data_IF_609818548605
#
_entry.id   IF_609818548605
#
_cell.length_a   1.000
_cell.length_b   1.000
_cell.length_c   1.000
_cell.angle_alpha   90.00
_cell.angle_beta   90.00
_cell.angle_gamma   90.00
#
_symmetry.space_group_name_H-M   'P 1'
#
loop_
_entity.id
_entity.type
_entity.pdbx_description
1 polymer ?
#
# COMPACT_ATOMS: atom_id res chain seq x y z
N UNK A 1 3.85 12.76 -13.70
CA UNK A 1 4.51 12.44 -13.47
C UNK A 1 6.12 12.83 -14.67
N UNK A 2 6.81 13.55 -14.06
CA UNK A 2 7.91 13.71 -14.77
C UNK A 2 9.11 13.23 -15.31
N UNK A 3 8.57 11.78 -15.99
CA UNK A 3 9.43 11.02 -16.77
C UNK A 3 8.86 10.72 -18.16
N UNK A 4 8.03 11.26 -18.77
CA UNK A 4 7.46 10.96 -19.75
C UNK A 4 6.81 9.24 -20.31
N UNK A 5 6.68 8.22 -18.82
CA UNK A 5 6.16 7.47 -19.29
C UNK A 5 4.86 7.12 -18.60
N UNK A 6 3.70 6.34 -19.26
CA UNK A 6 2.73 5.96 -18.92
C UNK A 6 3.10 5.21 -17.53
N UNK A 7 2.84 4.99 -16.52
CA UNK A 7 3.03 4.51 -14.91
C UNK A 7 1.12 3.86 -15.13
N UNK A 8 1.03 2.35 -14.89
CA UNK A 8 -0.06 2.10 -14.76
C UNK A 8 -0.02 1.94 -12.96
N UNK A 9 -0.99 2.36 -12.02
CA UNK A 9 -1.34 1.91 -10.86
C UNK A 9 -2.65 1.18 -10.37
N UNK A 10 -2.23 -0.07 -9.57
CA UNK A 10 -3.44 -0.45 -9.50
C UNK A 10 -3.78 -0.40 -7.56
N UNK A 11 -4.57 0.15 -7.22
CA UNK A 11 -4.85 0.53 -5.69
C UNK A 11 -5.69 -0.47 -5.45
N UNK A 12 -5.79 -1.38 -4.25
CA UNK A 12 -6.52 -2.20 -3.74
C UNK A 12 -6.22 -1.60 -2.27
N UNK A 13 -8.09 -2.00 -1.71
CA UNK A 13 -8.43 -1.07 -0.45
C UNK A 13 -8.60 -2.18 0.23
N UNK A 14 -7.96 -2.40 1.71
CA UNK A 14 -7.81 -3.20 2.54
C UNK A 14 -9.16 -3.32 3.38
N UNK A 15 -10.14 -4.10 4.00
CA UNK A 15 -11.49 -3.85 5.17
C UNK A 15 -10.59 -3.11 6.29
N UNK A 16 -11.68 -1.95 6.56
CA UNK A 16 -11.10 -1.19 7.13
C UNK A 16 -11.58 -2.11 9.19
N UNK A 17 -12.03 -2.96 9.37
CA UNK A 17 -12.94 -3.65 10.38
C UNK A 17 -12.04 -4.97 10.86
N UNK A 18 -11.50 -5.20 12.13
CA UNK A 18 -9.99 -6.30 12.40
C UNK A 18 -10.84 -7.51 12.23
N UNK A 19 -11.99 -8.14 11.48
CA UNK A 19 -12.95 -9.03 11.51
C UNK A 19 -12.20 -9.74 10.33
N UNK A 20 -11.70 -8.87 9.38
CA UNK A 20 -11.53 -9.59 8.18
C UNK A 20 -9.83 -9.73 7.70
N UNK A 21 -8.84 -10.32 9.00
CA UNK A 21 -7.88 -10.85 8.87
C UNK A 21 -7.36 -11.86 7.68
N UNK A 22 -7.97 -12.26 7.30
CA UNK A 22 -8.37 -13.58 6.04
C UNK A 22 -8.23 -12.42 4.80
N UNK A 23 -8.82 -11.27 4.72
CA UNK A 23 -9.08 -10.91 3.70
C UNK A 23 -8.29 -10.20 3.48
N UNK A 24 -7.46 -9.24 4.07
CA UNK A 24 -5.89 -8.57 4.52
C UNK A 24 -4.51 -9.31 3.68
N UNK A 25 -4.95 -10.64 4.18
CA UNK A 25 -3.82 -11.47 3.80
C UNK A 25 -3.90 -11.94 2.31
N UNK A 26 -4.69 -11.84 1.95
CA UNK A 26 -4.90 -12.43 0.36
C UNK A 26 -4.72 -11.04 -0.24
N UNK A 27 -5.21 -10.25 0.24
CA UNK A 27 -4.44 -8.93 -0.43
C UNK A 27 -2.98 -8.31 -0.29
N UNK A 28 -2.85 -8.35 0.40
CA UNK A 28 -1.41 -7.98 1.02
C UNK A 28 -0.35 -9.17 -0.29
N UNK A 29 -0.88 -10.38 -0.60
CA UNK A 29 -0.28 -11.59 -1.46
C UNK A 29 0.08 -10.92 -2.72
N UNK A 30 -0.67 -9.97 -3.29
CA UNK A 30 -1.26 -9.51 -4.68
C UNK A 30 -0.79 -7.97 -4.84
N UNK A 31 -0.31 -7.79 -3.65
CA UNK A 31 0.41 -6.45 -3.92
C UNK A 31 1.83 -6.58 -4.01
N UNK A 32 2.61 -5.04 -3.89
CA UNK A 32 4.18 -4.78 -4.54
C UNK A 32 4.34 -4.05 -3.36
N UNK A 33 3.36 -3.38 -3.02
CA UNK A 33 4.14 -2.37 -2.10
C UNK A 33 2.69 -2.19 -1.16
N UNK A 34 2.67 -1.48 0.20
CA UNK A 34 2.14 -0.83 1.02
C UNK A 34 1.64 0.86 1.24
N UNK A 35 0.30 1.36 1.29
CA UNK A 35 0.66 2.45 1.71
C UNK A 35 0.26 2.06 3.28
N UNK A 36 0.86 2.75 4.44
CA UNK A 36 0.44 2.49 5.40
C UNK A 36 -0.43 3.73 6.33
N UNK A 37 -1.46 3.90 6.03
CA UNK A 37 -1.47 4.89 6.57
C UNK A 37 -2.49 5.03 8.14
N UNK A 38 -2.01 6.72 8.36
CA UNK A 38 -2.15 7.13 9.95
C UNK A 38 -2.29 8.00 10.63
N UNK A 39 -3.53 8.25 11.53
CA UNK A 39 -3.91 9.59 11.34
C UNK A 39 -3.41 10.70 12.42
N UNK A 40 -3.02 11.45 12.05
CA UNK A 40 -1.37 12.58 12.66
C UNK A 40 -2.11 12.72 14.24
N UNK A 41 -3.33 12.51 14.31
CA UNK A 41 -3.72 12.56 16.18
C UNK A 41 -4.00 11.54 16.80
N UNK A 42 -3.94 10.49 16.10
CA UNK A 42 -4.60 9.26 16.61
C UNK A 42 -3.02 7.99 17.13
N UNK A 43 -2.33 8.16 15.71
CA UNK A 43 -1.59 7.51 15.81
C UNK A 43 -1.65 5.60 15.63
N UNK A 44 -0.69 5.24 15.53
CA UNK A 44 -1.05 3.76 14.98
C UNK A 44 -2.02 2.61 15.78
N UNK A 45 -3.19 2.70 15.17
CA UNK A 45 -4.07 1.39 15.81
C UNK A 45 -3.88 0.37 15.40
N UNK A 46 -4.75 -0.56 16.37
CA UNK A 46 -4.53 -2.48 16.48
C UNK A 46 -4.58 -2.78 14.85
N UNK A 47 -5.26 -2.38 14.25
CA UNK A 47 -5.56 -2.63 12.88
C UNK A 47 -4.26 -2.34 11.93
N UNK A 48 -3.87 -1.09 12.08
CA UNK A 48 -2.24 -0.50 11.52
C UNK A 48 -1.17 -1.47 11.84
N UNK A 49 -1.34 -1.57 13.23
CA UNK A 49 -0.29 -2.99 13.98
C UNK A 49 -0.14 -4.07 13.04
N UNK A 50 -1.68 -4.99 13.04
CA UNK A 50 -1.63 -6.27 11.92
C UNK A 50 -1.16 -6.69 10.49
N UNK A 51 -1.41 -5.22 10.30
CA UNK A 51 -1.61 -5.14 8.61
C UNK A 51 0.30 -4.87 8.30
N UNK A 52 0.82 -3.82 9.19
CA UNK A 52 2.18 -3.46 9.14
C UNK A 52 2.62 -5.15 9.43
N UNK A 53 2.88 -5.93 10.35
CA UNK A 53 3.25 -6.84 10.34
C UNK A 53 3.43 -7.94 9.69
N UNK A 54 2.04 -8.17 8.48
CA UNK A 54 1.96 -8.90 7.34
C UNK A 54 2.48 -8.32 6.41
N UNK A 55 2.61 -7.04 6.26
CA UNK A 55 3.24 -6.43 5.27
C UNK A 55 4.95 -6.78 5.56
N UNK A 56 5.58 -6.77 6.16
CA UNK A 56 6.97 -6.96 6.82
C UNK A 56 6.99 -8.51 6.64
N UNK A 57 6.56 -9.42 7.39
CA UNK A 57 6.16 -10.81 7.03
C UNK A 57 6.46 -11.08 5.34
N UNK A 58 5.63 -10.62 4.57
CA UNK A 58 5.59 -10.74 3.39
C UNK A 58 6.90 -9.58 2.46
N UNK A 59 7.96 -9.43 3.19
CA UNK A 59 8.95 -8.44 2.27
C UNK A 59 8.39 -6.73 1.61
N UNK A 60 6.93 -6.72 2.08
CA UNK A 60 6.55 -5.54 1.15
C UNK A 60 7.67 -4.50 1.57
N UNK A 61 7.18 -3.51 0.67
CA UNK A 61 7.71 -1.83 1.14
C UNK A 61 6.97 -1.19 1.29
N UNK A 62 6.76 -0.90 2.59
CA UNK A 62 5.61 -0.01 3.15
C UNK A 62 5.85 1.65 3.17
N UNK A 63 5.26 2.53 2.69
CA UNK A 63 5.09 3.64 2.75
C UNK A 63 4.33 4.55 3.12
N UNK A 64 4.95 4.89 4.70
CA UNK A 64 4.02 5.57 5.73
C UNK A 64 3.21 7.20 5.18
N UNK A 65 1.93 7.01 5.56
CA UNK A 65 1.18 8.52 4.78
C UNK A 65 0.15 8.95 6.26
N UNK A 66 1.29 9.43 6.86
CA UNK A 66 0.53 10.41 8.34
C UNK A 66 -0.65 11.65 7.54
N UNK A 67 -1.57 10.83 8.05
CA UNK A 67 -3.00 11.55 7.02
C UNK A 67 -3.50 12.61 8.46
N UNK A 68 -4.65 13.42 8.05
CA UNK A 68 -5.23 14.45 8.52
C UNK A 68 -4.24 15.39 9.77
N UNK A 69 -2.67 15.60 9.07
CA UNK A 69 -2.08 16.71 9.72
C UNK A 69 -2.70 18.44 9.90
N UNK A 70 -4.11 18.69 9.46
CA UNK A 70 -4.89 19.64 9.50
C UNK A 70 -5.60 19.67 10.82
N UNK A 71 -5.71 18.55 11.42
CA UNK A 71 -6.41 18.52 12.85
C UNK A 71 -5.86 19.28 13.61
N UNK A 72 -6.72 19.71 14.77
CA UNK A 72 -6.36 20.85 15.82
C UNK A 72 -5.47 20.20 17.04
N UNK A 73 -5.78 18.70 17.23
CA UNK A 73 -5.20 18.02 18.16
C UNK A 73 -3.78 17.06 16.78
N UNK A 74 -3.28 17.53 16.21
CA UNK A 74 -2.20 16.53 15.25
C UNK A 74 -1.19 17.06 15.88
N UNK A 75 -0.10 15.42 15.74
CA UNK A 75 0.57 15.62 16.47
C UNK A 75 1.69 14.71 15.74
N UNK A 76 1.93 15.29 14.83
CA UNK A 76 2.23 14.27 13.51
C UNK A 76 4.32 13.73 13.72
N UNK A 77 4.84 14.76 14.58
CA UNK A 77 6.25 14.08 14.87
C UNK A 77 5.93 13.15 16.27
N UNK A 78 5.41 13.00 17.16
CA UNK A 78 5.30 12.13 18.08
C UNK A 78 4.83 10.77 17.85
N UNK A 79 3.42 10.92 16.84
CA UNK A 79 3.08 10.08 15.83
C UNK A 79 4.23 9.43 15.18
N UNK A 80 4.76 10.05 14.48
CA UNK A 80 6.25 9.16 13.22
C UNK A 80 6.98 8.37 14.62
N UNK A 81 7.19 8.91 15.38
CA UNK A 81 8.03 8.32 16.80
C UNK A 81 7.38 6.93 16.83
N UNK A 82 5.87 6.57 17.25
CA UNK A 82 5.05 5.92 17.90
C UNK A 82 5.35 4.73 16.78
N UNK A 83 5.21 4.95 15.50
CA UNK A 83 5.42 4.30 13.88
C UNK A 83 6.75 3.65 14.13
N UNK A 84 7.78 4.45 14.03
CA UNK A 84 9.27 3.72 14.22
C UNK A 84 9.54 2.39 15.29
N UNK A 85 8.68 2.80 16.41
CA UNK A 85 8.86 1.89 17.69
C UNK A 85 7.75 1.02 17.33
N UNK A 86 6.70 0.97 16.48
CA UNK A 86 6.09 -0.33 16.37
C UNK A 86 6.61 -0.82 15.28
N UNK A 87 7.37 -0.47 14.10
CA UNK A 87 8.15 -1.24 13.42
C UNK A 87 9.57 -1.70 13.98
N UNK A 88 9.98 -1.02 14.94
CA UNK A 88 11.09 -1.95 15.78
C UNK A 88 10.67 -2.73 16.47
N UNK A 89 9.72 -2.82 17.09
CA UNK A 89 8.88 -3.55 17.87
C UNK A 89 8.29 -5.18 17.60
N UNK A 90 7.78 -5.21 15.79
CA UNK A 90 7.94 -6.30 14.87
C UNK A 90 8.55 -7.00 14.07
N UNK A 91 10.15 -6.17 14.88
CA UNK A 91 11.75 -7.07 13.93
C UNK A 91 11.62 -6.40 12.32
N UNK A 92 11.34 -4.93 12.56
CA UNK A 92 12.05 -4.60 10.66
C UNK A 92 13.40 -4.69 10.32
N UNK A 93 13.88 -5.05 9.26
CA UNK A 93 15.25 -4.61 9.07
C UNK A 93 15.73 -3.70 8.48
N UNK A 94 16.83 -3.47 8.17
CA UNK A 94 17.19 -1.92 8.01
C UNK A 94 16.76 -1.79 6.64
N UNK A 95 16.24 -2.63 5.68
CA UNK A 95 15.93 -1.78 4.27
C UNK A 95 14.16 -1.43 4.88
N UNK A 96 13.17 -2.22 5.59
CA UNK A 96 11.91 -2.12 6.15
C UNK A 96 12.29 -0.17 6.90
N UNK A 97 13.02 -0.12 7.69
CA UNK A 97 13.30 0.82 8.48
C UNK A 97 13.35 2.13 7.37
N UNK A 98 13.87 2.45 6.07
CA UNK A 98 14.26 3.39 5.30
C UNK A 98 12.83 3.09 4.43
N UNK A 99 11.68 3.65 5.58
CA UNK A 99 10.22 3.69 4.41
C UNK A 99 10.13 5.22 4.30
N UNK A 100 10.00 5.35 3.03
CA UNK A 100 9.25 6.79 2.98
C UNK A 100 8.20 7.38 3.90
N UNK A 101 8.24 8.48 4.11
CA UNK A 101 6.91 9.49 4.90
C UNK A 101 6.38 10.66 3.79
N UNK A 102 4.89 10.47 4.06
CA UNK A 102 4.13 11.46 3.35
C UNK A 102 3.38 11.84 4.55
N UNK A 103 3.18 13.43 3.83
CA UNK A 103 2.00 13.94 5.33
C UNK A 103 0.98 14.39 4.26
N UNK A 104 -0.40 14.47 4.95
CA UNK A 104 -1.53 14.89 3.87
C UNK A 104 -2.22 14.88 4.71
N UNK A 105 -3.32 15.60 3.87
CA UNK A 105 -4.60 16.52 3.75
C UNK A 105 -5.60 15.44 3.17
N UNK A 106 -5.69 14.30 3.19
CA UNK A 106 -6.36 13.39 1.46
C UNK A 106 -7.60 13.93 1.54
N UNK A 107 -8.46 14.80 2.66
CA UNK A 107 -9.86 15.56 2.14
C UNK A 107 -9.59 16.38 0.99
N UNK A 108 -8.95 17.02 0.93
CA UNK A 108 -8.43 18.13 0.51
C UNK A 108 -7.46 17.60 -0.71
N UNK A 109 -6.78 16.56 -1.00
CA UNK A 109 -6.07 16.23 -2.30
C UNK A 109 -4.39 16.59 -1.83
N UNK A 110 -4.23 17.24 -1.06
CA UNK A 110 -2.94 17.49 -0.82
C UNK A 110 -1.73 16.39 0.09
N UNK A 111 -0.68 16.19 -0.53
CA UNK A 111 0.08 15.53 -0.19
C UNK A 111 1.76 16.45 -0.28
N UNK A 112 2.46 16.32 1.15
CA UNK A 112 3.48 16.96 1.54
C UNK A 112 4.88 15.86 1.91
N UNK A 113 5.97 15.95 1.20
CA UNK A 113 7.17 15.57 2.03
C UNK A 113 7.98 16.30 3.37
N UNK A 114 7.42 17.47 3.79
CA UNK A 114 7.86 18.18 4.60
C UNK A 114 6.75 18.86 5.64
N UNK A 115 6.84 19.05 6.52
CA UNK A 115 5.39 19.62 7.27
C UNK A 115 5.07 21.04 6.73
N UNK A 116 6.35 21.17 6.78
CA UNK A 116 6.85 23.06 6.38
C UNK A 116 6.34 23.36 4.89
N UNK A 117 6.10 22.16 4.11
CA UNK A 117 6.06 22.47 2.47
C UNK A 117 4.89 23.20 2.29
N UNK A 118 4.24 23.99 1.27
CA UNK A 118 3.26 24.23 0.72
C UNK A 118 2.79 23.30 -0.08
N UNK A 119 1.53 22.49 0.16
CA UNK A 119 1.21 21.40 -0.07
C UNK A 119 -0.61 22.16 -1.29
N UNK A 120 0.27 21.25 -2.68
CA UNK A 120 -0.85 21.46 -3.82
C UNK A 120 -1.69 20.83 -3.86
N UNK A 121 -1.39 19.23 -4.15
CA UNK A 121 -1.88 18.34 -4.79
C UNK A 121 -1.09 16.71 -3.90
N UNK A 122 -1.29 15.79 -4.58
CA UNK A 122 -0.68 14.44 -4.38
C UNK A 122 0.23 14.35 -5.48
N UNK A 123 0.71 15.10 -6.07
CA UNK A 123 2.02 14.64 -6.57
C UNK A 123 3.48 14.06 -5.85
N UNK A 124 3.55 14.40 -4.27
CA UNK A 124 4.60 14.00 -3.63
C UNK A 124 4.38 12.17 -3.16
N UNK A 125 2.95 12.18 -3.19
CA UNK A 125 2.76 10.55 -2.46
C UNK A 125 2.79 9.57 -4.00
N UNK A 126 2.22 10.03 -5.02
CA UNK A 126 2.66 9.43 -5.75
C UNK A 126 3.99 9.11 -6.44
N UNK A 127 4.83 10.19 -6.49
CA UNK A 127 6.29 10.07 -6.36
C UNK A 127 6.89 8.90 -5.81
N UNK A 128 6.22 9.31 -4.02
CA UNK A 128 6.76 8.41 -3.02
C UNK A 128 6.40 6.55 -3.39
N UNK A 129 5.37 6.34 -4.39
CA UNK A 129 5.09 5.25 -4.70
C UNK A 129 5.79 4.22 -5.91
N UNK A 130 6.14 5.50 -7.04
CA UNK A 130 6.38 4.98 -8.42
C UNK A 130 8.82 5.14 -7.79
N UNK A 131 9.15 5.26 -7.25
CA UNK A 131 10.41 5.59 -6.42
C UNK A 131 10.46 4.09 -5.79
N UNK A 132 8.92 4.12 -4.87
CA UNK A 132 9.41 2.67 -3.86
C UNK A 132 9.25 1.51 -4.31
N UNK A 133 7.77 1.48 -4.76
CA UNK A 133 7.36 0.10 -4.78
C UNK A 133 8.02 -0.48 -6.18
N UNK A 134 8.45 -1.72 -6.10
CA UNK A 134 9.13 -2.33 -7.16
C UNK A 134 7.86 -2.76 -8.33
N UNK A 135 8.58 -2.94 -9.38
CA UNK A 135 7.45 -3.22 -10.76
C UNK A 135 7.13 -4.70 -10.09
N UNK A 136 6.13 -5.51 -10.56
CA UNK A 136 5.62 -6.66 -10.31
C UNK A 136 6.89 -7.75 -11.29
N UNK A 137 6.79 -8.52 -10.05
CA UNK A 137 8.22 -9.44 -10.35
C UNK A 137 7.08 -10.58 -11.82
N UNK A 138 8.20 -11.18 -12.35
CA UNK A 138 7.66 -11.82 -13.88
C UNK A 138 8.20 -12.19 -14.86
N UNK A 139 8.20 -13.18 -15.41
CA UNK A 139 8.89 -12.97 -16.67
C UNK A 139 7.66 -13.52 -17.82
N UNK A 140 7.25 -12.73 -18.47
CA UNK A 140 6.29 -12.79 -19.93
C UNK A 140 6.67 -14.09 -20.66
N UNK A 141 7.69 -14.61 -20.98
CA UNK A 141 7.70 -15.71 -21.97
C UNK A 141 7.97 -17.32 -20.89
N UNK A 142 7.57 -17.17 -20.17
CA UNK A 142 7.37 -18.62 -19.05
C UNK A 142 5.95 -18.82 -19.63
N UNK A 143 5.46 -20.23 -19.07
CA UNK A 143 4.18 -20.57 -19.34
C UNK A 143 3.62 -19.80 -17.83
N UNK A 144 2.22 -19.43 -18.70
CA UNK A 144 1.08 -18.65 -17.99
C UNK A 144 1.08 -19.24 -16.38
N UNK A 145 0.74 -18.34 -15.17
CA UNK A 145 0.75 -18.83 -13.70
C UNK A 145 0.44 -17.93 -13.00
N UNK A 146 -0.96 -18.02 -12.31
CA UNK A 146 -1.57 -17.06 -11.87
C UNK A 146 -1.83 -17.67 -10.50
N UNK A 147 -2.03 -16.99 -9.32
CA UNK A 147 -2.21 -17.32 -8.08
C UNK A 147 -3.87 -16.63 -8.07
N UNK A 148 -4.88 -17.06 -7.65
CA UNK A 148 -6.49 -16.55 -6.90
C UNK A 148 -6.02 -16.57 -6.26
N UNK A 149 -6.25 -15.31 -5.42
CA UNK A 149 -7.00 -14.88 -4.33
C UNK A 149 -8.27 -14.96 -3.63
N UNK A 150 -9.20 -14.39 -4.31
CA UNK A 150 -10.81 -14.35 -4.43
C UNK A 150 -11.72 -14.77 -5.89
N UNK A 151 -12.94 -15.78 -4.92
CA UNK A 151 -13.60 -16.04 -6.43
C UNK A 151 -14.38 -15.20 -6.04
N UNK A 152 -15.27 -14.88 -7.15
CA UNK A 152 -16.90 -14.16 -6.79
C UNK A 152 -17.20 -14.68 -8.22
N UNK A 153 -18.58 -14.21 -7.96
CA UNK A 153 -19.63 -14.37 -9.18
C UNK A 153 -20.27 -13.59 -10.17
N UNK A 154 -21.10 -13.16 -11.26
CA UNK A 154 -21.70 -12.74 -11.48
C UNK A 154 -22.42 -13.44 -12.13
N UNK A 155 -23.43 -12.84 -12.59
CA UNK A 155 -24.98 -13.73 -13.03
C UNK A 155 -24.53 -13.87 -14.78
N UNK A 156 -24.26 -13.14 -15.28
CA UNK A 156 -24.08 -13.41 -16.53
C UNK A 156 -22.42 -13.23 -16.90
N UNK A 157 -21.46 -13.59 -16.14
CA UNK A 157 -20.11 -14.56 -16.49
C UNK A 157 -19.91 -15.72 -15.81
N UNK A 158 -20.88 -15.49 -14.87
CA UNK A 158 -20.33 -16.79 -13.86
C UNK A 158 -19.45 -16.74 -12.43
N UNK A 159 -18.72 -17.74 -12.13
CA UNK A 159 -17.78 -18.17 -11.98
C UNK A 159 -16.42 -16.88 -11.69
N UNK A 160 -15.69 -16.09 -11.17
CA UNK A 160 -14.59 -14.93 -11.25
C UNK A 160 -13.76 -15.44 -10.90
N UNK A 161 -12.38 -15.56 -10.99
CA UNK A 161 -11.26 -15.77 -10.20
C UNK A 161 -10.36 -14.44 -10.50
N UNK A 162 -10.17 -13.54 -9.33
CA UNK A 162 -9.62 -12.31 -9.22
C UNK A 162 -8.46 -12.92 -8.51
N UNK A 163 -7.36 -12.55 -9.11
CA UNK A 163 -5.79 -12.84 -8.62
C UNK A 163 -4.69 -12.26 -9.30
N UNK A 164 -3.13 -12.27 -8.72
CA UNK A 164 -2.49 -12.03 -9.25
C UNK A 164 -1.55 -13.07 -10.66
N UNK A 165 -0.78 -12.59 -11.76
CA UNK A 165 -0.67 -13.03 -12.56
C UNK A 165 1.08 -13.09 -12.16
N UNK A 166 1.71 -14.22 -12.06
CA UNK A 166 3.10 -14.53 -11.20
C UNK A 166 3.67 -14.51 -12.49
N UNK A 167 3.26 -15.27 -13.80
CA UNK A 167 4.60 -15.59 -14.90
C UNK A 167 3.40 -15.21 -15.96
N UNK A 168 4.44 -15.63 -17.45
CA UNK A 168 3.19 -15.06 -18.09
C UNK A 168 2.94 -14.60 -18.45
N UNK A 169 1.74 -14.47 -20.03
CA UNK A 169 0.39 -13.52 -20.38
C UNK A 169 -0.75 -14.35 -20.84
N UNK A 170 -1.61 -13.67 -20.35
CA UNK A 170 -2.80 -14.28 -20.47
C UNK A 170 -3.52 -13.23 -21.91
N UNK A 171 -4.19 -13.75 -22.89
CA UNK A 171 -4.78 -12.85 -23.67
C UNK A 171 -6.33 -13.04 -23.44
N UNK A 172 -7.26 -12.28 -23.99
CA UNK A 172 -8.96 -12.13 -24.29
C UNK A 172 -9.05 -13.70 -24.82
N UNK A 173 -10.23 -14.04 -24.34
CA UNK A 173 -10.62 -15.26 -25.04
C UNK A 173 -9.40 -16.46 -25.20
N UNK A 174 -8.23 -16.82 -24.34
CA UNK A 174 -7.49 -17.35 -24.51
C UNK A 174 -8.53 -18.86 -23.67
N UNK A 175 -8.41 -20.19 -24.53
CA UNK A 175 -8.80 -21.42 -23.53
C UNK A 175 -8.48 -21.89 -22.22
#
# INVERSE_FOLDING_TARGET
>A
LKRGEEIKVNIVDTPGHSDFSGEVERTLRMVDGVLLLVDAAEGPLPGTKFVLKKSLELNLQPIVVINKIDRKDARPHEVLDEIFELFLSLGANEKQLDFPIVYSIAKQGIAKTELEDEGSNLEPLFEAIVNRVPPPPGEKDLPFQMLVTTIDYNDYLGRLGIGRILRGTIRLDAP
#
